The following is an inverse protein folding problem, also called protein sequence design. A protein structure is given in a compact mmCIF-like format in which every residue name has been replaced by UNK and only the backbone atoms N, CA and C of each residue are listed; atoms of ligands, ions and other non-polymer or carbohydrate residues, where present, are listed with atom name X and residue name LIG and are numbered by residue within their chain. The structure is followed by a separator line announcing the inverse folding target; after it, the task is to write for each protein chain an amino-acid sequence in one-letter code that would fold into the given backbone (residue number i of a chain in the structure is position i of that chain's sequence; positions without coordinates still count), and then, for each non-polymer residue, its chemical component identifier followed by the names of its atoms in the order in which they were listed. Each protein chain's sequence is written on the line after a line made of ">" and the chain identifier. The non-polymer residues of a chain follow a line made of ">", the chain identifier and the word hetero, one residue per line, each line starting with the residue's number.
data_IF_411583950754
#
_entry.id   IF_411583950754
#
_cell.length_a   1.000
_cell.length_b   1.000
_cell.length_c   1.000
_cell.angle_alpha   90.00
_cell.angle_beta   90.00
_cell.angle_gamma   90.00
#
_symmetry.space_group_name_H-M   'P 1'
#
loop_
_entity.id
_entity.type
_entity.pdbx_description
1 polymer ?
#
# COMPACT_ATOMS: atom_id res chain seq x y z
N UNK A 1 -8.84 -10.84 -4.98
CA UNK A 1 -9.59 -9.27 -4.98
C UNK A 1 -10.03 -9.07 -3.41
N UNK A 2 -10.92 -9.62 -2.94
CA UNK A 2 -11.44 -9.20 -2.15
C UNK A 2 -10.24 -9.53 -0.85
N UNK A 3 -9.23 -10.26 -0.74
CA UNK A 3 -8.24 -10.27 0.44
C UNK A 3 -6.94 -9.11 0.27
N UNK A 4 -7.34 -8.35 -0.58
CA UNK A 4 -6.33 -7.18 -0.98
C UNK A 4 -7.07 -5.74 -0.33
N UNK A 5 -8.48 -5.93 -0.65
CA UNK A 5 -9.19 -4.80 -0.30
C UNK A 5 -8.85 -4.31 1.60
N UNK A 6 -8.88 -4.94 2.40
CA UNK A 6 -8.60 -5.38 4.38
C UNK A 6 -6.92 -4.60 4.14
N UNK A 7 -6.08 -4.56 3.32
CA UNK A 7 -4.89 -4.26 3.30
C UNK A 7 -4.81 -2.46 2.45
N UNK A 8 -5.67 -2.55 1.59
CA UNK A 8 -6.27 -1.10 1.43
C UNK A 8 -6.57 -0.38 2.09
N UNK A 9 -7.64 -0.38 2.76
CA UNK A 9 -8.22 0.14 3.80
C UNK A 9 -7.56 0.47 5.01
N UNK A 10 -6.48 -0.17 5.59
CA UNK A 10 -5.26 0.05 6.44
C UNK A 10 -4.16 0.55 6.25
N UNK A 11 -4.11 0.78 4.59
CA UNK A 11 -2.42 1.67 4.07
C UNK A 11 -1.73 1.84 4.94
N UNK A 12 -1.89 3.40 5.58
CA UNK A 12 -1.32 3.87 6.41
C UNK A 12 -0.45 3.29 7.62
N UNK A 13 -1.43 2.17 7.80
CA UNK A 13 -0.29 1.38 9.45
C UNK A 13 0.25 0.35 9.07
N UNK A 14 0.26 -0.33 7.58
CA UNK A 14 0.94 -1.20 6.64
C UNK A 14 2.20 -1.02 7.48
N UNK A 15 3.10 -1.48 7.62
CA UNK A 15 4.69 -1.86 7.47
C UNK A 15 4.88 -1.89 5.76
N UNK A 16 6.54 -1.18 5.75
CA UNK A 16 6.90 -1.24 4.58
C UNK A 16 7.29 -2.53 4.01
N UNK A 17 7.87 -3.52 4.41
CA UNK A 17 7.70 -5.17 4.12
C UNK A 17 6.31 -5.69 3.15
N UNK A 18 5.14 -5.34 4.18
CA UNK A 18 3.56 -5.61 3.76
C UNK A 18 3.40 -4.96 2.39
N UNK A 19 3.79 -4.14 2.34
CA UNK A 19 3.37 -2.75 1.25
C UNK A 19 4.14 -3.81 -0.13
N UNK A 20 5.36 -3.96 0.30
CA UNK A 20 6.21 -4.78 -0.82
C UNK A 20 5.87 -5.93 -1.82
N UNK A 21 5.57 -6.68 -0.35
CA UNK A 21 4.74 -7.80 -0.52
C UNK A 21 3.50 -7.83 -1.12
N UNK A 22 2.49 -6.70 -0.81
CA UNK A 22 1.59 -6.54 -2.26
C UNK A 22 1.74 -6.78 -3.22
N UNK A 23 2.24 -5.99 -3.25
CA UNK A 23 3.61 -5.54 -5.16
C UNK A 23 3.73 -6.61 -5.44
N UNK A 24 3.80 -7.85 -4.69
CA UNK A 24 4.36 -9.33 -5.34
C UNK A 24 3.15 -9.98 -5.78
N UNK A 25 2.38 -9.88 -4.67
CA UNK A 25 1.53 -10.69 -4.64
C UNK A 25 0.48 -10.34 -6.10
N UNK A 26 0.02 -8.69 -6.20
CA UNK A 26 -0.60 -8.57 -7.46
C UNK A 26 0.31 -8.95 -8.61
N UNK A 27 1.46 -9.25 -8.37
CA UNK A 27 2.16 -9.04 -9.72
C UNK A 27 2.76 -7.64 -10.48
N UNK A 28 2.62 -6.58 -9.55
CA UNK A 28 2.51 -4.98 -9.71
C UNK A 28 3.95 -4.80 -10.68
N UNK A 29 5.17 -5.47 -10.43
CA UNK A 29 6.33 -5.76 -11.09
C UNK A 29 5.90 -5.40 -12.70
N UNK A 30 5.35 -6.84 -13.17
CA UNK A 30 5.25 -7.27 -14.52
C UNK A 30 3.93 -6.03 -14.79
N UNK A 31 2.85 -5.50 -14.14
CA UNK A 31 1.55 -5.64 -14.71
C UNK A 31 1.27 -4.30 -13.33
N UNK A 32 1.86 -3.19 -14.40
CA UNK A 32 1.52 -1.90 -13.28
C UNK A 32 0.36 -1.41 -12.77
N UNK A 33 -0.38 -1.68 -13.86
CA UNK A 33 -1.47 -1.09 -13.80
C UNK A 33 -2.52 -1.93 -12.85
N UNK A 34 -2.19 -3.07 -12.25
CA UNK A 34 -3.03 -3.51 -11.07
C UNK A 34 -3.26 -2.97 -10.03
N UNK A 35 -1.51 -1.98 -9.66
CA UNK A 35 -1.82 -1.41 -8.79
C UNK A 35 -3.28 0.04 -9.02
N UNK A 36 -2.99 0.67 -9.73
CA UNK A 36 -4.19 1.36 -10.13
C UNK A 36 -5.96 1.03 -10.00
N UNK A 37 -5.54 -0.21 -10.67
CA UNK A 37 -7.18 -1.08 -10.40
C UNK A 37 -7.89 -1.28 -9.23
N UNK A 38 -6.81 -1.79 -8.30
CA UNK A 38 -6.99 -2.06 -6.45
C UNK A 38 -7.33 -0.99 -6.05
N UNK A 39 -6.55 0.34 -6.64
CA UNK A 39 -7.32 2.05 -5.96
C UNK A 39 -8.29 2.29 -6.24
N UNK A 40 -8.91 1.85 -7.68
CA UNK A 40 -9.83 2.02 -8.05
C UNK A 40 -11.15 1.45 -7.13
N UNK A 41 -11.09 0.07 -7.70
CA UNK A 41 -12.10 -1.10 -7.11
C UNK A 41 -11.98 -0.92 -5.34
N UNK A 42 -11.11 -0.54 -4.47
CA UNK A 42 -11.47 -0.04 -3.47
C UNK A 42 -12.00 1.11 -2.83
N UNK A 43 -11.60 2.28 -3.59
CA UNK A 43 -12.68 3.71 -3.57
C UNK A 43 -13.90 3.45 -4.08
N UNK A 44 -14.15 2.98 -5.17
CA UNK A 44 -15.89 1.87 -5.48
C UNK A 44 -16.48 1.49 -4.36
N UNK A 45 -15.67 0.53 -3.37
CA UNK A 45 -16.87 -0.37 -2.65
C UNK A 45 -16.72 0.81 -1.18
N UNK A 46 -15.95 1.45 -0.68
CA UNK A 46 -16.19 2.74 -0.21
C UNK A 46 -18.31 3.69 -0.83
N UNK A 47 -17.43 4.16 -1.96
CA UNK A 47 -18.32 4.97 -2.36
C UNK A 47 -19.92 4.58 -2.87
N UNK A 48 -19.71 3.12 -3.17
CA UNK A 48 -21.02 2.66 -3.58
C UNK A 48 -21.96 2.45 -2.18
N UNK A 49 -21.36 2.65 -1.16
CA UNK A 49 -22.12 2.87 0.08
C UNK A 49 -23.11 4.16 0.38
N UNK A 50 -24.54 3.94 0.76
CA UNK A 50 -25.13 5.21 0.62
C UNK A 50 -24.79 6.12 1.72
N UNK A 51 -24.89 7.31 1.56
CA UNK A 51 -23.93 8.03 2.53
C UNK A 51 -22.58 8.13 2.03
N UNK A 52 -21.92 7.73 1.23
CA UNK A 52 -20.86 7.85 1.17
C UNK A 52 -20.43 7.85 -0.30
N UNK A 53 -20.86 8.65 -0.69
CA UNK A 53 -20.84 9.05 -2.42
C UNK A 53 -19.54 9.93 -2.64
N UNK A 54 -19.15 11.13 -1.42
CA UNK A 54 -18.49 12.03 -1.94
C UNK A 54 -17.35 11.52 -0.74
N UNK A 55 -17.35 10.11 -0.25
CA UNK A 55 -16.06 9.86 0.72
C UNK A 55 -14.41 10.43 -0.13
N UNK A 56 -13.75 11.13 0.63
CA UNK A 56 -12.27 11.07 0.46
C UNK A 56 -11.78 9.81 0.42
N UNK A 57 -10.91 8.97 -0.41
CA UNK A 57 -10.23 7.80 -0.46
C UNK A 57 -8.75 7.81 -0.37
N UNK A 58 -7.82 8.46 0.75
CA UNK A 58 -6.34 8.77 0.53
C UNK A 58 -5.76 7.85 0.55
N UNK A 59 -6.28 6.04 0.88
CA UNK A 59 -5.75 4.99 0.94
C UNK A 59 -5.25 5.05 -0.88
N UNK A 60 -5.97 5.12 -1.51
CA UNK A 60 -5.72 5.07 -2.89
C UNK A 60 -4.56 5.49 -3.35
N UNK A 61 -4.30 7.14 -3.07
CA UNK A 61 -3.12 8.63 -3.09
C UNK A 61 -1.77 7.33 -2.45
N UNK A 62 -2.10 7.00 -1.37
CA UNK A 62 -1.10 6.41 -0.91
C UNK A 62 -0.29 5.67 -1.75
N UNK A 63 -1.33 4.75 -2.11
CA UNK A 63 -0.99 2.97 -2.61
C UNK A 63 -0.16 3.86 -3.97
N UNK A 64 -0.73 4.68 -4.75
CA UNK A 64 0.19 4.84 -5.85
C UNK A 64 1.81 5.46 -5.66
N UNK A 65 1.57 6.29 -4.88
CA UNK A 65 2.87 7.26 -4.40
C UNK A 65 3.69 6.27 -3.74
N UNK A 66 3.73 4.93 -2.89
CA UNK A 66 4.03 3.98 -2.75
C UNK A 66 4.46 3.20 -3.71
N UNK A 67 3.85 2.94 -4.97
CA UNK A 67 4.60 2.55 -5.49
C UNK A 67 5.14 2.86 -6.90
N UNK A 68 5.36 4.21 -6.39
CA UNK A 68 5.96 5.09 -7.49
C UNK A 68 7.43 4.83 -6.51
N UNK A 69 7.47 5.10 -5.41
CA UNK A 69 8.62 5.29 -4.44
C UNK A 69 9.81 3.83 -4.84
N UNK A 70 8.67 2.70 -5.09
CA UNK A 70 9.19 1.13 -4.72
C UNK A 70 9.79 0.92 -6.05
N UNK A 71 8.90 1.65 -7.10
CA UNK A 71 9.41 1.18 -8.85
C UNK A 71 10.66 1.96 -9.26
N UNK A 72 11.06 2.92 -8.27
CA UNK A 72 11.83 3.86 -8.60
C UNK A 72 13.41 3.23 -8.23
N UNK A 73 13.64 2.43 -7.62
CA UNK A 73 14.39 1.74 -7.08
C UNK A 73 15.12 1.18 -8.04
N UNK A 74 16.47 1.39 -8.67
CA UNK A 74 17.44 1.12 -9.92
C UNK A 74 17.64 -0.41 -9.55
N UNK A 75 17.94 -1.47 -10.22
CA UNK A 75 18.11 -2.51 -10.67
C UNK A 75 19.46 -2.46 -10.72
N UNK A 76 20.46 -1.56 -11.51
CA UNK A 76 21.21 -1.44 -11.74
C UNK A 76 22.79 -1.24 -10.73
N UNK A 77 22.14 -0.48 -9.60
CA UNK A 77 22.73 0.18 -8.33
C UNK A 77 23.49 -1.43 -7.92
N UNK A 78 21.74 -2.32 -7.94
CA UNK A 78 21.90 -3.60 -7.12
C UNK A 78 23.04 -4.23 -7.46
N UNK A 79 23.00 -4.74 -9.26
CA UNK A 79 24.16 -5.22 -10.16
C UNK A 79 25.70 -4.37 -9.48
N UNK A 80 25.87 -3.10 -9.69
CA UNK A 80 26.78 -2.46 -9.47
C UNK A 80 27.47 -2.71 -8.12
N UNK A 81 26.82 -2.84 -7.21
CA UNK A 81 27.08 -2.84 -5.63
C UNK A 81 27.18 -4.93 -5.10
N UNK A 82 27.64 -5.58 -6.97
CA UNK A 82 28.16 -6.80 -6.80
C UNK A 82 27.01 -7.85 -6.26
N UNK A 83 25.78 -7.43 -6.33
CA UNK A 83 25.13 -8.96 -6.13
C UNK A 83 24.66 -9.74 -7.39
N UNK A 84 24.72 -10.92 -7.51
CA UNK A 84 24.52 -11.86 -8.73
C UNK A 84 23.01 -13.00 -8.15
N UNK A 85 22.90 -13.03 -9.89
CA UNK A 85 22.05 -14.09 -9.68
C UNK A 85 20.42 -13.94 -8.97
N UNK A 86 20.14 -14.80 -7.69
CA UNK A 86 19.12 -14.83 -7.46
C UNK A 86 19.40 -13.51 -5.89
N UNK A 87 20.46 -13.20 -5.71
CA UNK A 87 20.63 -12.51 -4.94
C UNK A 87 20.24 -10.78 -4.69
N UNK A 88 20.15 -10.47 -6.11
CA UNK A 88 19.82 -9.58 -7.05
C UNK A 88 18.20 -9.29 -6.79
N UNK A 89 17.11 -10.09 -6.21
CA UNK A 89 16.32 -10.26 -6.48
C UNK A 89 15.67 -9.75 -4.83
N UNK A 90 16.99 -10.48 -3.92
CA UNK A 90 16.61 -10.03 -2.48
C UNK A 90 17.17 -8.76 -2.46
N UNK A 91 17.99 -8.91 -2.54
CA UNK A 91 18.63 -7.19 -2.57
C UNK A 91 17.55 -6.16 -2.89
N UNK A 92 17.63 -6.23 -3.94
CA UNK A 92 16.21 -5.17 -4.90
C UNK A 92 15.29 -5.26 -3.59
N UNK A 93 14.43 -6.39 -3.07
CA UNK A 93 13.61 -6.37 -2.27
C UNK A 93 14.04 -5.34 -0.78
N UNK A 94 15.27 -5.76 -0.56
CA UNK A 94 15.26 -4.82 0.61
C UNK A 94 15.53 -3.68 0.63
N UNK A 95 16.00 -2.81 -0.50
CA UNK A 95 15.92 -1.70 -1.20
C UNK A 95 14.85 -0.98 -1.11
N UNK A 96 13.76 -1.99 -2.11
CA UNK A 96 12.67 -1.56 -2.03
C UNK A 96 11.78 -1.00 -0.53
N UNK A 97 11.82 -2.33 -0.41
CA UNK A 97 11.04 -2.23 1.01
C UNK A 97 12.04 -0.72 2.34
N UNK A 98 13.21 -0.23 2.28
CA UNK A 98 13.68 0.72 2.76
C UNK A 98 13.29 1.80 2.00
N UNK A 99 13.48 1.87 0.80
CA UNK A 99 12.86 3.38 0.34
C UNK A 99 11.30 3.79 0.62
N UNK A 100 10.37 2.89 0.50
CA UNK A 100 9.54 3.05 1.27
C UNK A 100 8.50 3.43 2.46
N UNK A 101 10.31 2.35 3.20
CA UNK A 101 10.11 3.01 4.14
C UNK A 101 10.53 4.40 5.20
N UNK A 102 11.09 5.04 4.16
CA UNK A 102 11.65 5.91 4.48
C UNK A 102 10.74 6.99 3.67
N UNK A 103 9.97 7.17 2.64
CA UNK A 103 9.15 7.58 2.39
C UNK A 103 7.81 7.65 3.14
N UNK A 104 7.44 6.61 3.96
CA UNK A 104 6.78 6.54 5.12
C UNK A 104 7.19 7.35 6.41
N UNK A 105 8.09 7.72 6.33
CA UNK A 105 8.44 8.15 7.70
C UNK A 105 7.90 9.81 7.45
N UNK A 106 8.69 10.14 6.07
CA UNK A 106 8.51 11.21 5.47
C UNK A 106 7.01 11.96 5.57
N UNK A 107 6.32 11.46 4.63
CA UNK A 107 4.91 11.47 4.67
C UNK A 107 3.45 11.04 5.60
N UNK A 108 4.25 10.47 6.76
CA UNK A 108 3.31 10.04 7.78
C UNK A 108 4.05 10.06 8.96
N UNK A 109 4.11 10.83 10.04
CA UNK A 109 4.95 10.83 10.78
C UNK A 109 4.04 10.44 12.28
N UNK A 110 5.14 9.45 12.88
CA UNK A 110 4.64 8.51 13.93
C UNK A 110 3.57 8.63 14.68
N UNK A 111 3.30 10.06 14.79
CA UNK A 111 2.37 10.69 15.90
C UNK A 111 0.29 10.22 14.89
N UNK A 112 0.88 10.79 13.62
CA UNK A 112 -0.46 10.70 12.54
C UNK A 112 -0.72 9.23 12.47
N UNK A 113 0.31 8.17 12.16
CA UNK A 113 0.04 6.37 12.64
C UNK A 113 -0.72 6.34 13.16
N UNK A 114 0.13 6.80 14.64
CA UNK A 114 -1.32 6.48 15.82
C UNK A 114 -2.07 7.17 15.94
N UNK A 115 -2.62 8.73 15.24
CA UNK A 115 -4.18 8.69 15.15
C UNK A 115 -4.98 7.72 14.09
N UNK A 116 -4.05 7.84 13.04
CA UNK A 116 -5.13 6.39 12.21
C UNK A 116 -5.47 5.24 12.96
N UNK A 117 -4.77 4.82 14.57
CA UNK A 117 -5.18 3.55 15.02
C UNK A 117 -6.82 4.63 15.89
N UNK A 118 -6.45 5.54 16.39
CA UNK A 118 -7.67 5.78 17.38
C UNK A 118 -8.74 5.89 16.48
N UNK A 119 -8.59 6.72 15.01
CA UNK A 119 -9.64 6.68 14.50
C UNK A 119 -10.75 5.08 13.98
N UNK A 120 -9.73 3.97 14.43
CA UNK A 120 -10.41 2.98 14.13
C UNK A 120 -11.63 2.02 15.06
N UNK A 121 -12.22 2.83 15.86
CA UNK A 121 -13.06 2.77 16.70
C UNK A 121 -14.10 3.29 15.67
N UNK A 122 -14.18 4.57 14.80
CA UNK A 122 -15.52 5.35 14.71
C UNK A 122 -16.40 5.21 13.25
N UNK A 123 -15.45 4.84 12.56
CA UNK A 123 -15.31 4.75 10.85
C UNK A 123 -15.73 3.86 10.13
N UNK A 124 -14.74 2.60 10.97
CA UNK A 124 -15.08 1.40 10.10
C UNK A 124 -15.75 0.17 10.76
N UNK A 125 -16.01 0.70 11.87
CA UNK A 125 -16.91 -0.40 13.08
C UNK A 125 -18.67 -0.33 12.32
N UNK A 126 -19.06 0.38 11.71
CA UNK A 126 -20.57 0.70 11.46
C UNK A 126 -20.60 -0.53 9.89
N UNK A 127 -19.56 -1.41 9.56
CA UNK A 127 -19.29 -1.72 8.64
C UNK A 127 -19.40 -3.38 9.27
N UNK A 128 -19.54 -4.11 9.78
CA UNK A 128 -19.80 -5.08 10.56
C UNK A 128 -21.26 -5.72 11.24
N UNK A 129 -22.01 -4.83 11.15
CA UNK A 129 -23.27 -5.24 11.88
C UNK A 129 -24.68 -4.31 11.45
N UNK A 130 -25.26 -4.86 9.99
CA UNK A 130 -25.90 -4.75 9.68
C UNK A 130 -25.98 -6.46 8.99
N UNK A 131 -26.76 -7.35 9.37
CA UNK A 131 -27.79 -8.29 9.39
C UNK A 131 -27.50 -8.80 8.30
N UNK A 132 -27.80 -10.35 8.01
CA UNK A 132 -28.85 -11.47 7.94
C UNK A 132 -28.47 -12.37 8.61
#
# INVERSE_FOLDING_TARGET
>A
MAEFHDLIHTFPILKPATIVKLFDNIDAWRKPQRVEQIALTSEADVRGRTGFEACDYPQGRLLRKAWDVAKAVPTKDVVEAGFKGPEIREELTKRRIQAVSDWKEKTLPSAERLRAIGQKKTTYTAAATIKR
#
